data_IF_164980154751
#
_entry.id   IF_164980154751
#
_cell.length_a   1.000
_cell.length_b   1.000
_cell.length_c   1.000
_cell.angle_alpha   90.00
_cell.angle_beta   90.00
_cell.angle_gamma   90.00
#
_symmetry.space_group_name_H-M   'P 1'
#
loop_
_entity.id
_entity.type
_entity.pdbx_description
1 polymer ?
#
# COMPACT_ATOMS: atom_id res chain seq x y z
N UNK A 1 -4.61 -0.36 44.84
CA UNK A 1 -5.37 -0.95 43.41
C UNK A 1 -4.33 -0.85 42.25
N UNK A 2 -3.55 -2.28 41.71
CA UNK A 2 -2.40 -2.06 40.99
C UNK A 2 -3.29 -1.55 39.88
N UNK A 3 -3.14 -0.56 39.16
CA UNK A 3 -3.75 -0.12 38.00
C UNK A 3 -3.36 -1.48 36.87
N UNK A 4 -4.64 -2.17 35.93
CA UNK A 4 -4.26 -3.13 35.15
C UNK A 4 -3.27 -2.37 34.00
N UNK A 5 -2.58 -2.69 33.71
CA UNK A 5 -1.55 -2.36 32.71
C UNK A 5 -2.67 -2.71 31.49
N UNK A 6 -3.03 -1.99 30.43
CA UNK A 6 -3.36 -2.12 29.05
C UNK A 6 -2.98 -3.07 28.53
N UNK A 7 -3.70 -3.67 27.73
CA UNK A 7 -3.48 -5.00 26.64
C UNK A 7 -3.25 -4.96 25.30
N UNK A 8 -2.14 -5.37 25.10
CA UNK A 8 -1.91 -4.70 23.53
C UNK A 8 -2.04 -6.52 22.85
N UNK A 9 -2.34 -6.75 21.76
CA UNK A 9 -2.23 -7.84 20.68
C UNK A 9 -1.50 -7.48 19.36
N UNK A 10 -0.60 -7.43 18.62
CA UNK A 10 0.29 -7.54 17.40
C UNK A 10 0.16 -8.42 17.08
N UNK A 11 -0.74 -8.08 15.98
CA UNK A 11 -0.22 -9.70 14.88
C UNK A 11 0.25 -8.77 12.95
N UNK A 12 1.42 -9.26 13.03
CA UNK A 12 2.54 -8.77 11.68
C UNK A 12 2.52 -10.46 10.84
N UNK A 13 2.81 -9.85 9.45
CA UNK A 13 2.65 -10.77 8.51
C UNK A 13 4.38 -11.51 8.38
N UNK A 14 4.49 -12.75 8.07
CA UNK A 14 5.96 -12.92 7.67
C UNK A 14 6.40 -12.39 6.99
N UNK A 15 7.62 -12.78 6.83
CA UNK A 15 8.83 -11.64 6.00
C UNK A 15 9.83 -12.29 4.79
N UNK A 16 10.07 -12.14 3.71
CA UNK A 16 11.00 -13.06 2.84
C UNK A 16 12.11 -12.85 3.69
N UNK A 17 12.51 -11.75 3.69
CA UNK A 17 13.96 -11.89 4.53
C UNK A 17 14.19 -12.42 6.04
N UNK A 18 14.84 -13.56 6.43
CA UNK A 18 15.07 -13.96 7.41
C UNK A 18 16.68 -13.64 8.02
N UNK A 19 16.91 -14.33 9.35
CA UNK A 19 18.29 -13.86 10.09
C UNK A 19 18.82 -14.96 9.50
N UNK A 20 18.40 -16.31 8.83
CA UNK A 20 18.97 -17.70 8.75
C UNK A 20 18.45 -18.08 7.34
N UNK A 21 18.94 -18.68 6.69
CA UNK A 21 19.09 -19.28 5.29
C UNK A 21 19.44 -20.32 5.50
N UNK A 22 18.78 -21.22 4.69
CA UNK A 22 19.56 -22.92 3.73
C UNK A 22 19.70 -22.78 2.30
N UNK A 23 20.14 -23.84 2.08
CA UNK A 23 19.73 -23.96 0.38
C UNK A 23 18.46 -25.53 0.27
N UNK A 24 18.65 -25.99 1.26
CA UNK A 24 17.39 -27.24 1.30
C UNK A 24 15.87 -26.34 2.38
N UNK A 25 16.22 -25.28 2.69
CA UNK A 25 15.13 -24.64 3.39
C UNK A 25 13.88 -25.16 3.01
N UNK A 26 12.60 -26.04 3.70
CA UNK A 26 11.45 -26.53 3.08
C UNK A 26 11.09 -25.27 2.54
N UNK A 27 9.74 -25.53 1.73
CA UNK A 27 9.10 -24.86 0.59
C UNK A 27 7.76 -25.09 1.42
N UNK A 28 6.36 -24.12 0.46
CA UNK A 28 4.91 -24.15 1.18
C UNK A 28 5.24 -25.71 0.71
N UNK A 29 5.32 -26.54 0.11
CA UNK A 29 5.31 -27.95 -0.32
C UNK A 29 5.54 -29.05 0.82
N UNK A 30 6.65 -28.59 1.22
CA UNK A 30 7.27 -29.52 2.82
C UNK A 30 6.94 -29.17 3.66
N UNK A 31 5.35 -28.20 3.41
CA UNK A 31 5.06 -27.64 5.00
C UNK A 31 3.43 -27.96 5.04
N UNK A 32 2.40 -28.67 4.76
CA UNK A 32 1.43 -28.70 4.45
C UNK A 32 0.75 -29.57 5.54
N UNK A 33 1.23 -30.26 6.02
CA UNK A 33 0.98 -31.17 7.21
C UNK A 33 1.90 -30.45 8.31
N UNK A 34 1.17 -31.05 9.66
CA UNK A 34 1.80 -31.00 10.77
C UNK A 34 3.05 -31.46 10.97
N UNK A 35 2.83 -32.49 10.82
CA UNK A 35 3.79 -33.78 11.43
C UNK A 35 5.04 -33.08 10.00
N UNK A 36 5.02 -33.06 8.94
CA UNK A 36 5.99 -32.49 8.00
C UNK A 36 6.31 -30.68 8.24
N UNK A 37 6.07 -29.78 9.24
CA UNK A 37 6.29 -29.10 10.30
C UNK A 37 7.28 -29.12 10.90
N UNK A 38 6.59 -30.16 12.07
CA UNK A 38 7.49 -30.78 13.11
C UNK A 38 8.71 -31.30 12.39
N UNK A 39 8.52 -32.17 11.47
CA UNK A 39 9.83 -32.66 10.76
C UNK A 39 11.11 -31.73 10.35
N UNK A 40 10.40 -30.69 10.08
CA UNK A 40 11.54 -29.68 9.24
C UNK A 40 12.07 -28.88 10.86
N UNK A 41 11.11 -28.41 11.54
CA UNK A 41 11.87 -28.10 12.80
C UNK A 41 12.97 -28.84 13.59
N UNK A 42 13.23 -30.49 13.27
CA UNK A 42 13.95 -31.05 13.83
C UNK A 42 15.21 -31.25 12.98
N UNK A 43 14.48 -31.60 11.43
CA UNK A 43 15.71 -31.59 10.41
C UNK A 43 17.07 -30.04 10.47
N UNK A 44 16.35 -29.01 10.77
CA UNK A 44 17.08 -28.21 10.96
C UNK A 44 17.04 -27.42 12.51
N UNK A 45 17.22 -28.51 13.25
CA UNK A 45 17.21 -28.11 14.48
C UNK A 45 18.29 -27.06 15.25
N UNK A 46 19.42 -26.93 14.30
CA UNK A 46 20.59 -26.08 14.74
C UNK A 46 20.34 -24.86 14.16
N UNK A 47 19.63 -24.40 13.64
CA UNK A 47 19.30 -22.92 12.43
C UNK A 47 17.70 -22.35 12.97
N UNK A 48 17.36 -23.26 13.95
CA UNK A 48 16.10 -22.64 14.94
C UNK A 48 16.33 -20.90 15.20
N UNK A 49 14.86 -20.30 15.42
CA UNK A 49 15.15 -18.81 15.70
C UNK A 49 13.70 -18.29 16.24
N UNK A 50 13.41 -17.82 17.42
CA UNK A 50 12.42 -17.40 17.67
C UNK A 50 11.35 -16.70 16.43
N UNK A 51 11.01 -16.61 16.16
CA UNK A 51 10.06 -16.39 15.09
C UNK A 51 9.82 -14.66 15.08
N UNK A 52 9.77 -14.01 16.69
CA UNK A 52 10.05 -12.29 16.24
C UNK A 52 11.79 -12.06 16.21
N UNK A 53 12.64 -13.30 16.18
CA UNK A 53 14.29 -12.77 15.48
C UNK A 53 14.23 -13.07 14.04
N UNK A 54 13.15 -14.59 13.76
CA UNK A 54 13.67 -15.13 12.62
C UNK A 54 13.36 -13.95 11.31
N UNK A 55 12.38 -13.01 11.63
CA UNK A 55 12.02 -11.95 10.29
C UNK A 55 12.40 -10.43 10.51
N UNK A 56 13.61 -10.23 9.51
CA UNK A 56 14.28 -9.26 9.83
C UNK A 56 14.13 -7.88 8.68
N UNK A 57 13.05 -8.06 8.18
CA UNK A 57 12.12 -7.23 6.90
C UNK A 57 11.90 -5.84 7.55
N UNK A 58 12.27 -4.45 7.05
CA UNK A 58 11.74 -3.06 7.68
C UNK A 58 10.87 -3.64 8.59
N UNK A 59 9.28 -3.55 7.98
CA UNK A 59 8.19 -4.05 8.75
C UNK A 59 8.30 -4.67 10.36
N UNK A 60 8.91 -5.83 10.31
CA UNK A 60 8.95 -7.33 11.38
C UNK A 60 10.13 -5.74 12.08
N UNK A 61 11.28 -5.56 11.70
CA UNK A 61 12.13 -4.81 12.80
C UNK A 61 11.60 -3.84 13.16
N UNK A 62 10.48 -3.17 12.47
CA UNK A 62 9.57 -1.97 13.29
C UNK A 62 9.35 -2.40 14.61
N UNK A 63 8.17 -3.24 14.47
CA UNK A 63 7.20 -4.20 15.23
C UNK A 63 8.09 -4.43 16.27
N UNK A 64 9.11 -5.09 16.13
CA UNK A 64 10.18 -5.37 17.07
C UNK A 64 10.25 -4.34 18.20
N UNK A 65 10.57 -3.54 17.40
CA UNK A 65 11.01 -1.97 18.47
C UNK A 65 10.22 -1.59 19.00
N UNK A 66 9.04 -1.52 18.10
CA UNK A 66 7.66 -1.07 19.09
C UNK A 66 7.50 -2.26 20.40
N UNK A 67 6.99 -3.36 20.20
CA UNK A 67 6.60 -4.16 21.21
C UNK A 67 7.78 -4.03 22.35
N UNK A 68 9.03 -4.20 21.90
CA UNK A 68 10.09 -4.05 23.13
C UNK A 68 10.05 -2.46 23.72
N UNK A 69 9.33 -1.59 23.35
CA UNK A 69 8.90 -0.06 24.07
C UNK A 69 8.01 -0.63 24.78
N UNK A 70 6.66 -1.13 24.27
CA UNK A 70 5.50 -0.98 24.80
C UNK A 70 5.33 -2.11 25.64
N UNK A 71 6.05 -2.84 25.98
CA UNK A 71 5.98 -4.02 26.73
C UNK A 71 6.74 -3.72 28.40
N UNK A 72 7.29 -2.34 28.44
CA UNK A 72 7.78 -1.42 29.57
C UNK A 72 6.25 -1.39 29.93
N UNK A 73 5.71 -0.61 28.92
CA UNK A 73 4.01 0.15 29.53
C UNK A 73 2.80 -0.72 29.76
N UNK A 74 2.88 -1.36 28.92
CA UNK A 74 1.51 -2.36 28.20
C UNK A 74 2.41 -3.86 28.53
N UNK A 75 0.83 -4.91 28.85
CA UNK A 75 0.77 -6.38 28.86
C UNK A 75 1.19 -6.66 26.65
N UNK A 76 2.31 -7.05 26.25
CA UNK A 76 1.50 -7.29 24.76
C UNK A 76 2.05 -8.52 24.53
N UNK A 77 0.73 -9.03 23.22
CA UNK A 77 1.05 -10.10 23.16
C UNK A 77 1.81 -10.23 21.38
N UNK A 78 2.57 -10.40 21.12
CA UNK A 78 3.00 -10.48 19.77
C UNK A 78 3.13 -12.10 18.62
N UNK A 79 2.14 -11.85 17.90
CA UNK A 79 1.94 -13.05 16.72
C UNK A 79 2.50 -12.90 15.30
N UNK A 80 2.87 -13.90 14.34
CA UNK A 80 3.20 -13.64 13.44
C UNK A 80 2.63 -14.62 12.56
N UNK A 81 1.48 -14.31 11.68
CA UNK A 81 0.78 -15.26 10.44
C UNK A 81 2.41 -15.54 9.59
N UNK A 82 2.71 -16.87 9.42
CA UNK A 82 3.42 -17.23 8.90
C UNK A 82 2.46 -18.06 7.77
N UNK A 83 2.95 -18.33 6.26
CA UNK A 83 2.73 -19.04 5.52
C UNK A 83 2.82 -20.30 5.78
N UNK A 84 4.03 -20.78 6.08
CA UNK A 84 4.74 -22.33 6.37
C UNK A 84 3.90 -22.70 7.59
N UNK A 85 3.84 -21.94 8.78
CA UNK A 85 3.62 -22.14 10.28
C UNK A 85 2.47 -21.46 11.09
N UNK A 86 1.61 -21.17 9.76
CA UNK A 86 0.28 -20.48 10.79
C UNK A 86 0.49 -19.05 11.70
N UNK A 87 -0.52 -19.45 12.49
CA UNK A 87 -0.40 -18.21 13.30
C UNK A 87 0.93 -18.63 14.59
N UNK A 88 1.86 -18.33 14.64
CA UNK A 88 3.19 -18.54 15.64
C UNK A 88 3.36 -17.64 16.69
N UNK A 89 3.36 -17.63 18.05
CA UNK A 89 4.01 -16.46 18.65
C UNK A 89 5.27 -16.25 18.63
N UNK A 90 5.64 -14.86 18.93
CA UNK A 90 7.14 -14.23 18.71
C UNK A 90 8.09 -15.63 19.37
N UNK A 91 8.16 -15.95 20.20
CA UNK A 91 8.96 -17.18 21.07
C UNK A 91 9.09 -18.26 20.39
N UNK A 92 8.44 -18.71 19.48
CA UNK A 92 8.11 -19.82 18.80
C UNK A 92 8.98 -20.04 17.60
N UNK A 93 9.88 -21.14 17.97
CA UNK A 93 11.06 -21.72 17.38
C UNK A 93 10.85 -22.20 16.08
N UNK A 94 11.29 -21.43 15.03
CA UNK A 94 11.04 -21.78 14.13
C UNK A 94 12.51 -22.00 12.41
N UNK A 95 12.23 -22.87 12.19
CA UNK A 95 13.65 -23.24 11.09
C UNK A 95 13.36 -21.86 9.73
N UNK A 96 14.72 -22.06 9.41
CA UNK A 96 14.71 -21.13 7.79
C UNK A 96 13.55 -21.93 7.01
N UNK A 97 12.93 -21.27 6.34
CA UNK A 97 11.52 -21.44 5.34
C UNK A 97 11.59 -20.94 4.42
N UNK A 98 11.21 -21.26 2.35
CA UNK A 98 10.48 -20.67 1.72
C UNK A 98 8.97 -20.57 1.40
N UNK A 99 8.12 -20.21 1.91
CA UNK A 99 6.98 -19.73 1.76
C UNK A 99 6.51 -19.05 2.10
N UNK A 100 5.07 -18.31 0.89
CA UNK A 100 4.20 -17.02 0.96
C UNK A 100 2.88 -16.83 0.44
N UNK A 101 2.00 -16.03 0.54
CA UNK A 101 0.74 -16.16 0.28
C UNK A 101 0.39 -14.81 -1.20
N UNK A 102 1.81 -14.32 -1.00
CA UNK A 102 2.02 -13.72 -1.92
C UNK A 102 2.06 -14.33 -3.79
N UNK A 103 1.45 -13.25 -4.24
CA UNK A 103 0.83 -13.73 -5.78
C UNK A 103 0.10 -15.53 -5.62
N UNK A 104 -0.89 -15.70 -5.10
CA UNK A 104 -1.89 -17.09 -4.61
C UNK A 104 -3.29 -16.32 -4.71
N UNK A 105 -3.94 -17.20 -5.62
CA UNK A 105 -5.63 -16.19 -5.38
C UNK A 105 -6.07 -16.33 -4.08
N UNK A 106 -7.48 -15.63 -4.30
CA UNK A 106 -7.79 -15.07 -2.84
C UNK A 106 -8.29 -16.85 -2.40
N UNK A 107 -8.57 -17.58 -3.06
CA UNK A 107 -9.19 -18.99 -3.09
C UNK A 107 -7.50 -20.06 -2.52
N UNK A 108 -6.69 -20.14 -2.82
CA UNK A 108 -5.99 -20.56 -2.35
C UNK A 108 -4.91 -19.85 -1.33
N UNK A 109 -5.53 -18.44 -0.73
CA UNK A 109 -4.72 -18.29 0.50
C UNK A 109 -5.92 -18.63 1.44
N UNK A 110 -7.11 -18.80 1.60
CA UNK A 110 -8.31 -19.80 2.15
C UNK A 110 -7.68 -21.00 2.37
N UNK A 111 -7.90 -21.63 1.36
CA UNK A 111 -7.39 -23.19 1.80
C UNK A 111 -6.27 -23.51 2.08
N UNK A 112 -5.04 -22.90 2.09
CA UNK A 112 -3.99 -22.80 2.78
C UNK A 112 -3.85 -22.19 4.84
N UNK A 113 -4.88 -21.42 4.13
CA UNK A 113 -5.07 -20.77 5.69
C UNK A 113 -6.03 -21.65 6.67
N UNK A 114 -7.25 -22.38 6.02
CA UNK A 114 -7.51 -23.37 6.79
C UNK A 114 -6.78 -24.74 7.05
N UNK A 115 -5.74 -24.89 6.12
CA UNK A 115 -4.84 -26.03 6.73
C UNK A 115 -3.66 -25.85 7.49
N UNK A 116 -3.57 -24.38 7.68
CA UNK A 116 -2.56 -23.64 9.10
C UNK A 116 -3.39 -24.12 10.23
N UNK A 117 -5.23 -23.88 10.45
CA UNK A 117 -5.72 -23.12 11.28
C UNK A 117 -5.68 -22.02 11.67
N UNK A 118 -5.32 -20.80 10.60
CA UNK A 118 -4.96 -19.65 10.96
C UNK A 118 -6.15 -19.10 11.40
N UNK A 119 -7.61 -18.74 10.97
CA UNK A 119 -8.59 -17.86 11.11
C UNK A 119 -9.23 -18.72 12.56
N UNK A 120 -9.44 -20.39 13.15
CA UNK A 120 -9.21 -20.78 14.29
C UNK A 120 -8.45 -20.09 15.72
N UNK A 121 -7.20 -20.13 14.61
CA UNK A 121 -6.15 -20.18 16.25
C UNK A 121 -6.10 -18.57 16.57
N UNK A 122 -6.79 -17.46 15.25
CA UNK A 122 -6.78 -16.13 16.02
C UNK A 122 -8.27 -15.78 16.45
N UNK A 123 -9.21 -16.93 16.25
CA UNK A 123 -10.45 -16.82 16.96
C UNK A 123 -10.10 -17.09 18.61
N UNK A 124 -9.16 -17.75 18.97
CA UNK A 124 -8.78 -18.81 20.06
C UNK A 124 -8.38 -17.04 21.15
N UNK A 125 -7.56 -16.31 20.04
CA UNK A 125 -6.84 -15.45 21.08
C UNK A 125 -8.47 -14.66 21.49
N UNK A 126 -9.65 -14.04 21.26
CA UNK A 126 -10.50 -13.63 21.54
C UNK A 126 -11.27 -14.20 23.26
N UNK A 127 -10.63 -15.04 23.61
CA UNK A 127 -10.57 -15.78 24.82
C UNK A 127 -10.40 -14.28 26.07
N UNK A 128 -9.58 -13.62 25.57
CA UNK A 128 -8.98 -11.92 26.33
C UNK A 128 -10.00 -10.85 25.27
N UNK A 129 -10.13 -9.85 25.59
CA UNK A 129 -10.49 -8.59 25.15
C UNK A 129 -9.79 -8.28 25.50
N UNK A 130 -8.57 -7.38 24.20
CA UNK A 130 -7.42 -6.55 23.81
C UNK A 130 -8.14 -5.20 24.28
N UNK A 131 -7.09 -4.13 25.18
CA UNK A 131 -7.65 -2.50 24.46
C UNK A 131 -7.49 -2.16 23.40
N UNK A 132 -6.13 -2.87 22.64
CA UNK A 132 -5.64 -2.52 21.22
C UNK A 132 -5.50 -4.00 20.55
N UNK A 133 -5.74 -3.85 19.15
CA UNK A 133 -5.55 -4.80 18.35
C UNK A 133 -4.91 -4.03 17.32
N UNK A 134 -3.56 -4.95 16.73
CA UNK A 134 -3.06 -3.99 15.61
C UNK A 134 -2.54 -5.06 14.66
N UNK A 135 -3.20 -4.67 13.25
CA UNK A 135 -3.22 -5.58 12.52
C UNK A 135 -2.34 -5.35 11.58
N UNK A 136 -0.91 -5.54 11.80
CA UNK A 136 0.38 -4.93 10.75
C UNK A 136 0.39 -5.78 9.41
N UNK A 137 -0.68 -6.41 8.81
CA UNK A 137 -1.25 -7.65 7.29
C UNK A 137 -1.47 -6.59 6.22
N UNK A 138 -1.04 -6.74 5.19
CA UNK A 138 -0.98 -6.50 3.63
C UNK A 138 -2.37 -7.45 3.30
N UNK A 139 -3.05 -7.07 1.77
CA UNK A 139 -4.39 -7.30 1.67
C UNK A 139 -4.28 -9.33 1.62
N UNK A 140 -3.75 -9.61 0.93
CA UNK A 140 -3.15 -11.08 1.38
C UNK A 140 -3.36 -12.02 2.30
N UNK A 141 -2.54 -10.85 3.50
CA UNK A 141 -2.54 -11.75 4.77
C UNK A 141 -3.89 -11.48 5.71
N UNK A 142 -4.50 -10.47 5.24
CA UNK A 142 -5.93 -10.16 5.67
C UNK A 142 -6.89 -10.96 5.54
N UNK A 143 -6.67 -11.71 4.11
CA UNK A 143 -7.60 -12.95 3.40
C UNK A 143 -7.07 -14.11 4.50
N UNK A 144 -6.23 -14.25 4.94
CA UNK A 144 -5.66 -15.57 5.84
C UNK A 144 -6.55 -15.60 7.05
N UNK A 145 -7.37 -14.23 7.66
CA UNK A 145 -8.28 -14.15 9.27
C UNK A 145 -9.65 -14.70 8.66
N UNK A 146 -10.17 -14.91 7.53
CA UNK A 146 -11.89 -14.75 7.46
C UNK A 146 -12.24 -13.84 7.02
N UNK A 147 -13.56 -14.12 7.85
CA UNK A 147 -13.93 -12.80 7.94
C UNK A 147 -13.89 -12.08 9.01
N UNK A 148 -13.56 -10.71 8.99
CA UNK A 148 -13.10 -9.60 9.70
C UNK A 148 -14.00 -9.18 11.10
N UNK A 149 -15.32 -9.41 10.97
CA UNK A 149 -16.51 -9.22 11.60
C UNK A 149 -16.25 -10.61 12.61
N UNK A 150 -15.65 -11.45 12.74
CA UNK A 150 -15.73 -12.58 13.26
C UNK A 150 -14.79 -12.22 14.58
N UNK A 151 -14.08 -10.67 14.25
CA UNK A 151 -12.50 -10.40 15.14
C UNK A 151 -13.35 -9.72 15.80
N UNK A 152 -14.49 -9.19 15.79
CA UNK A 152 -14.97 -7.96 16.54
C UNK A 152 -14.49 -7.68 18.07
N UNK A 153 -14.94 -9.15 18.54
CA UNK A 153 -14.55 -9.49 20.12
C UNK A 153 -13.51 -9.43 20.54
N UNK A 154 -12.57 -9.33 19.73
CA UNK A 154 -10.88 -9.57 20.00
C UNK A 154 -10.18 -8.16 20.55
N UNK A 155 -10.88 -7.03 20.16
CA UNK A 155 -10.38 -6.14 21.24
C UNK A 155 -11.46 -4.73 20.92
N UNK A 156 -11.14 -3.81 21.61
CA UNK A 156 -11.74 -2.96 22.14
C UNK A 156 -12.08 -1.58 21.01
N UNK A 157 -10.29 -1.91 19.87
CA UNK A 157 -9.85 -0.82 19.26
C UNK A 157 -9.20 -2.01 18.28
N UNK A 158 -9.53 -2.05 16.83
CA UNK A 158 -9.07 -2.92 16.20
C UNK A 158 -8.43 -2.36 15.03
N UNK A 159 -7.00 -2.04 14.37
CA UNK A 159 -6.52 -1.22 13.50
C UNK A 159 -6.48 -2.15 12.48
N UNK A 160 -6.56 -1.86 11.13
CA UNK A 160 -6.06 -2.48 10.03
C UNK A 160 -6.00 -1.73 9.07
N UNK A 161 -5.25 -2.28 7.93
CA UNK A 161 -4.68 -1.37 6.69
C UNK A 161 -5.34 -1.97 5.48
N UNK A 162 -6.49 -1.05 4.96
CA UNK A 162 -6.73 -2.18 3.59
C UNK A 162 -8.42 -1.37 3.83
N UNK A 163 -9.47 -2.13 2.65
CA UNK A 163 -10.58 -1.31 2.51
C UNK A 163 -11.51 -2.82 3.02
N UNK A 164 -12.12 -2.30 4.13
CA UNK A 164 -13.64 -2.86 4.54
C UNK A 164 -14.72 -2.39 4.07
N UNK A 165 -15.70 -3.09 4.09
CA UNK A 165 -17.56 -2.02 4.20
C UNK A 165 -17.91 -3.03 5.41
N UNK A 166 -18.86 -2.64 6.16
CA UNK A 166 -19.96 -2.82 7.01
C UNK A 166 -19.05 -3.46 8.01
N UNK A 167 -17.77 -3.05 8.75
CA UNK A 167 -17.45 -3.60 10.05
C UNK A 167 -17.95 -2.87 10.96
N UNK A 168 -17.84 -3.24 12.38
CA UNK A 168 -17.97 -2.81 13.36
C UNK A 168 -17.20 -1.88 13.95
N UNK A 169 -18.00 -1.02 14.55
CA UNK A 169 -17.65 0.31 15.51
C UNK A 169 -16.14 0.53 15.37
N UNK A 170 -15.88 -0.33 16.53
CA UNK A 170 -14.44 -0.77 16.77
C UNK A 170 -13.52 -0.99 16.01
N UNK A 171 -13.38 -1.28 14.56
CA UNK A 171 -12.76 -1.46 13.78
C UNK A 171 -12.22 -0.04 12.83
N UNK A 172 -10.97 -0.11 13.06
CA UNK A 172 -10.58 1.43 12.11
C UNK A 172 -9.21 0.92 10.95
N UNK A 173 -10.11 1.34 9.69
CA UNK A 173 -8.91 1.05 8.42
C UNK A 173 -8.58 2.16 8.16
N UNK A 174 -6.95 1.56 7.62
CA UNK A 174 -6.13 3.05 7.24
C UNK A 174 -5.61 2.78 5.83
N UNK A 175 -6.14 3.41 4.16
CA UNK A 175 -5.75 3.43 3.37
C UNK A 175 -4.33 4.04 3.30
N UNK A 176 -3.93 3.14 2.61
CA UNK A 176 -2.58 3.83 1.65
C UNK A 176 -1.97 4.80 1.60
N UNK A 177 -3.32 5.91 1.29
CA UNK A 177 -3.25 7.06 1.46
C UNK A 177 -3.06 8.36 2.50
N UNK A 178 -3.67 7.73 3.46
CA UNK A 178 -3.37 8.18 4.74
C UNK A 178 -2.00 8.39 5.46
N UNK A 179 -1.72 9.52 5.65
CA UNK A 179 -0.51 9.81 5.78
C UNK A 179 -0.39 10.69 7.26
N UNK A 180 0.83 10.55 8.00
CA UNK A 180 0.35 10.88 9.51
C UNK A 180 2.39 11.14 9.54
N UNK A 181 2.13 12.55 9.87
CA UNK A 181 3.31 13.49 9.53
C UNK A 181 3.31 14.87 10.71
N UNK A 182 4.12 15.04 11.19
CA UNK A 182 4.71 16.27 12.74
C UNK A 182 4.23 17.44 12.98
N UNK A 183 3.72 17.05 14.50
CA UNK A 183 4.28 18.15 15.34
C UNK A 183 4.17 17.22 16.86
N UNK A 184 5.78 16.99 16.77
CA UNK A 184 6.44 16.80 18.33
C UNK A 184 8.04 16.92 18.23
N UNK A 185 8.50 17.80 19.54
CA UNK A 185 9.98 18.29 19.28
C UNK A 185 10.79 17.18 19.36
N UNK A 186 10.54 15.66 18.69
CA UNK A 186 10.95 14.68 19.05
C UNK A 186 11.66 14.05 17.38
N UNK A 187 12.46 14.10 17.03
CA UNK A 187 12.87 14.31 15.66
C UNK A 187 12.56 13.08 14.57
N UNK A 188 11.24 12.42 14.87
CA UNK A 188 11.03 11.09 14.05
C UNK A 188 10.43 10.85 13.03
N UNK A 189 9.34 11.46 13.02
CA UNK A 189 9.23 12.02 11.19
C UNK A 189 9.94 12.94 10.73
N UNK A 190 11.11 12.67 9.91
CA UNK A 190 11.46 13.44 9.08
C UNK A 190 10.63 13.86 7.78
N UNK A 191 9.72 13.41 7.85
CA UNK A 191 8.90 13.43 6.03
C UNK A 191 7.48 12.96 6.75
N UNK A 192 6.45 12.88 6.03
CA UNK A 192 5.10 12.22 6.49
C UNK A 192 5.02 10.93 5.38
N UNK A 193 4.57 9.94 6.68
CA UNK A 193 4.47 8.56 6.22
C UNK A 193 3.19 8.11 5.77
N UNK A 194 3.20 7.80 4.77
CA UNK A 194 1.92 6.94 3.86
C UNK A 194 1.69 5.90 4.77
N UNK A 195 0.35 4.96 4.91
CA UNK A 195 0.23 3.80 5.09
C UNK A 195 0.56 2.67 3.80
N UNK A 196 1.83 2.88 3.89
CA UNK A 196 2.21 1.53 2.74
C UNK A 196 2.88 0.36 3.75
N UNK A 197 2.52 -0.69 3.08
CA UNK A 197 3.47 -1.97 3.81
C UNK A 197 4.89 -1.83 4.80
N UNK A 198 5.84 -1.01 4.43
CA UNK A 198 6.58 -0.86 4.86
C UNK A 198 6.84 0.43 6.24
N UNK A 199 5.39 1.04 5.91
CA UNK A 199 5.25 2.21 6.74
C UNK A 199 4.39 1.58 7.95
N UNK A 200 3.58 0.32 7.67
CA UNK A 200 2.75 0.34 8.70
C UNK A 200 3.61 -0.59 10.26
N UNK A 201 4.93 -1.05 10.10
CA UNK A 201 5.85 -1.32 11.25
C UNK A 201 6.28 0.17 12.12
N UNK A 202 6.81 1.20 10.57
CA UNK A 202 7.46 2.30 11.14
C UNK A 202 6.26 3.20 11.94
N UNK A 203 4.67 3.33 11.36
CA UNK A 203 3.45 4.07 12.47
C UNK A 203 3.18 3.17 13.38
N UNK A 204 3.33 1.86 14.17
CA UNK A 204 3.23 1.36 15.12
C UNK A 204 4.34 1.83 15.92
N UNK A 205 5.54 1.96 15.69
CA UNK A 205 6.66 2.27 16.10
C UNK A 205 6.92 3.64 16.59
N UNK A 206 6.25 4.80 16.00
CA UNK A 206 5.68 6.01 16.36
C UNK A 206 4.72 5.71 17.59
N UNK A 207 3.75 5.04 17.49
CA UNK A 207 2.71 5.23 18.55
C UNK A 207 3.02 4.59 19.63
N UNK A 208 4.26 3.48 19.49
CA UNK A 208 4.80 2.97 20.56
C UNK A 208 5.48 3.86 22.02
N UNK A 209 6.60 4.89 20.75
CA UNK A 209 7.73 5.80 21.37
C UNK A 209 6.06 7.20 22.02
N UNK A 210 5.31 7.57 21.96
CA UNK A 210 4.10 8.55 21.89
C UNK A 210 3.97 7.77 23.11
N UNK A 211 3.39 6.24 23.52
CA UNK A 211 2.11 6.08 24.24
C UNK A 211 2.62 6.26 25.82
N UNK A 212 1.39 6.49 26.03
CA UNK A 212 1.40 6.78 27.57
C UNK A 212 0.22 5.71 27.78
N UNK A 213 -0.68 5.15 29.16
CA UNK A 213 -1.25 4.43 29.41
C UNK A 213 -2.83 5.02 29.56
N UNK A 214 -3.71 4.76 28.41
CA UNK A 214 -4.89 5.47 28.16
C UNK A 214 -5.10 6.33 26.67
N UNK A 215 -3.83 6.25 26.00
CA UNK A 215 -4.01 7.02 24.59
C UNK A 215 -4.60 5.74 23.50
N UNK A 216 -5.67 5.94 23.34
CA UNK A 216 -6.09 5.13 22.39
C UNK A 216 -5.25 5.34 20.48
N UNK A 217 -5.06 4.59 19.93
CA UNK A 217 -4.23 5.10 18.69
C UNK A 217 -5.08 5.73 17.92
N UNK A 218 -6.48 5.54 17.76
CA UNK A 218 -6.97 6.52 16.59
C UNK A 218 -6.84 7.81 17.14
N UNK A 219 -7.19 8.25 18.05
CA UNK A 219 -6.90 9.63 19.17
C UNK A 219 -5.53 10.38 18.58
N UNK A 220 -4.36 8.98 18.63
CA UNK A 220 -3.68 9.37 18.49
C UNK A 220 -3.16 9.79 16.74
N UNK A 221 -3.45 9.34 15.80
CA UNK A 221 -3.55 8.82 14.59
C UNK A 221 -4.29 10.14 13.88
N UNK A 222 -5.27 10.42 14.72
CA UNK A 222 -6.18 11.53 14.39
C UNK A 222 -5.28 13.21 14.40
N UNK A 223 -4.73 12.96 15.72
CA UNK A 223 -4.10 14.18 16.40
C UNK A 223 -2.76 14.47 14.90
N UNK A 224 -2.04 12.79 14.49
CA UNK A 224 -0.99 13.12 13.69
C UNK A 224 -1.65 13.29 12.26
N UNK A 225 -2.75 13.12 11.26
CA UNK A 225 -3.68 13.66 10.20
C UNK A 225 -3.23 15.01 10.41
N UNK A 226 -4.01 15.63 11.29
CA UNK A 226 -3.76 17.21 11.44
C UNK A 226 -2.55 17.99 10.51
N UNK A 227 -1.87 17.58 10.97
CA UNK A 227 -0.01 18.15 11.46
C UNK A 227 0.04 17.73 9.58
N UNK A 228 -0.25 17.32 8.87
CA UNK A 228 0.06 16.79 7.17
C UNK A 228 -0.70 18.07 6.39
N UNK A 229 -1.89 18.29 7.30
CA UNK A 229 -2.84 19.38 6.22
C UNK A 229 -2.21 20.65 6.60
N UNK A 230 -1.66 20.82 7.88
CA UNK A 230 -0.55 22.40 8.10
C UNK A 230 0.06 22.47 7.62
N UNK A 231 1.07 20.96 6.91
CA UNK A 231 2.95 21.36 6.58
C UNK A 231 2.15 21.80 5.09
N UNK A 232 1.25 21.17 4.82
CA UNK A 232 0.46 21.58 3.36
C UNK A 232 0.40 22.64 2.91
N UNK A 233 -0.15 23.74 3.92
CA UNK A 233 -0.68 24.56 3.56
C UNK A 233 0.15 25.72 4.44
N UNK A 234 1.18 25.42 5.18
CA UNK A 234 2.89 26.38 5.74
C UNK A 234 3.37 26.62 4.11
N UNK A 235 3.92 25.58 3.63
CA UNK A 235 4.89 25.96 2.44
C UNK A 235 4.39 26.83 1.37
N UNK A 236 2.79 26.78 1.30
CA UNK A 236 2.81 27.78 0.53
C UNK A 236 2.79 29.32 0.66
N UNK A 237 3.04 29.55 1.83
CA UNK A 237 2.94 30.64 2.15
C UNK A 237 4.25 31.55 2.59
N UNK A 238 5.66 30.83 2.36
CA UNK A 238 6.88 30.72 2.25
C UNK A 238 7.72 31.02 0.67
N UNK A 239 6.83 30.48 -0.19
CA UNK A 239 7.23 30.39 -1.81
C UNK A 239 7.02 31.82 -2.28
N UNK A 240 6.40 33.35 -1.39
CA UNK A 240 6.15 34.35 -1.86
C UNK A 240 7.53 35.14 -1.37
N UNK A 241 8.33 34.94 -1.41
CA UNK A 241 9.61 35.77 -0.98
C UNK A 241 10.73 35.88 -1.98
N UNK A 242 10.37 36.46 -2.84
CA UNK A 242 11.69 37.39 -4.04
C UNK A 242 11.38 37.41 -5.59
N UNK A 243 11.16 37.06 -6.11
CA UNK A 243 11.48 37.41 -7.48
C UNK A 243 12.32 38.95 -7.81
N UNK A 244 13.62 38.85 -7.74
CA UNK A 244 14.02 39.60 -8.34
C UNK A 244 14.78 39.63 -9.77
N UNK A 245 13.86 40.38 -10.96
CA UNK A 245 14.42 40.49 -12.17
C UNK A 245 15.43 40.27 -12.55
N UNK A 246 16.24 39.53 -12.91
CA UNK A 246 17.34 39.85 -14.30
C UNK A 246 17.32 39.32 -15.59
N UNK A 247 16.80 39.34 -16.53
CA UNK A 247 17.27 39.31 -18.19
C UNK A 247 18.42 38.44 -18.03
N UNK A 248 18.82 37.61 -19.04
CA UNK A 248 19.76 37.80 -20.13
C UNK A 248 19.73 36.26 -20.49
N UNK A 249 19.69 36.38 -22.30
CA UNK A 249 19.34 35.47 -23.22
C UNK A 249 20.69 35.14 -23.69
N UNK A 250 20.74 33.92 -24.34
CA UNK A 250 21.21 33.75 -25.13
C UNK A 250 21.86 31.44 -25.11
N UNK A 251 21.06 30.76 -25.42
CA UNK A 251 21.93 29.37 -26.24
C UNK A 251 22.96 28.58 -25.99
N UNK A 252 23.09 27.57 -25.90
CA UNK A 252 23.61 26.44 -25.92
C UNK A 252 22.80 25.37 -26.73
N UNK A 253 23.38 24.67 -27.80
CA UNK A 253 23.03 23.91 -28.64
C UNK A 253 22.95 22.47 -28.29
N UNK A 254 22.41 21.21 -29.34
CA UNK A 254 22.09 20.01 -29.42
C UNK A 254 23.30 19.20 -28.98
N UNK A 255 22.82 18.38 -28.15
CA UNK A 255 23.73 16.85 -28.02
C UNK A 255 22.74 15.53 -28.34
N UNK A 256 22.71 15.13 -29.40
CA UNK A 256 22.21 13.59 -29.90
C UNK A 256 22.74 12.55 -29.50
N UNK A 257 21.92 11.73 -28.19
CA UNK A 257 22.85 10.45 -28.45
C UNK A 257 21.16 9.68 -28.92
N UNK A 258 21.73 8.92 -29.67
CA UNK A 258 21.11 7.61 -30.24
C UNK A 258 21.70 6.60 -29.99
N UNK A 259 21.30 5.60 -28.96
CA UNK A 259 21.14 4.43 -28.35
C UNK A 259 20.15 3.67 -28.74
N UNK A 260 19.24 2.67 -29.40
CA UNK A 260 18.39 1.51 -29.02
C UNK A 260 18.72 0.73 -28.03
N UNK A 261 17.71 0.79 -27.51
CA UNK A 261 17.78 -0.63 -26.91
C UNK A 261 16.43 -0.86 -26.83
N UNK A 262 16.35 -2.35 -28.23
CA UNK A 262 14.86 -2.73 -27.96
C UNK A 262 14.65 -3.53 -26.59
N UNK A 263 13.32 -3.27 -25.85
CA UNK A 263 12.92 -4.17 -24.71
C UNK A 263 11.25 -4.35 -25.17
N UNK A 264 11.04 -5.87 -25.11
CA UNK A 264 10.57 -6.58 -25.13
C UNK A 264 9.14 -6.27 -24.71
N UNK A 265 7.97 -5.68 -25.15
CA UNK A 265 6.58 -5.46 -24.04
C UNK A 265 6.36 -6.41 -23.59
N UNK A 266 6.38 -6.41 -22.66
CA UNK A 266 6.32 -7.59 -21.35
C UNK A 266 4.67 -7.50 -21.73
N UNK A 267 4.47 -9.06 -21.49
CA UNK A 267 2.94 -9.45 -21.28
C UNK A 267 2.61 -8.85 -20.32
N UNK A 268 3.39 -9.02 -18.85
CA UNK A 268 3.03 -8.24 -17.74
C UNK A 268 2.15 -7.11 -17.77
N UNK A 269 2.64 -6.09 -18.52
CA UNK A 269 2.28 -5.09 -19.03
C UNK A 269 0.68 -4.59 -19.15
N UNK A 270 0.22 -5.53 -20.02
CA UNK A 270 -0.93 -5.62 -21.03
C UNK A 270 -2.09 -6.44 -19.89
N UNK A 271 -1.12 -7.45 -18.61
CA UNK A 271 -1.91 -7.85 -17.57
C UNK A 271 -2.02 -6.80 -16.57
N UNK A 272 -1.01 -5.96 -16.23
CA UNK A 272 -1.70 -4.96 -15.57
C UNK A 272 -2.54 -3.80 -15.54
N UNK A 273 -2.22 -3.35 -16.89
CA UNK A 273 -3.59 -2.83 -17.88
C UNK A 273 -4.90 -3.52 -17.95
N UNK A 274 -5.04 -4.10 -17.92
CA UNK A 274 -6.19 -5.39 -18.20
C UNK A 274 -6.96 -5.53 -16.75
N UNK A 275 -5.79 -6.02 -15.47
CA UNK A 275 -6.20 -5.63 -14.14
C UNK A 275 -6.75 -4.50 -13.66
N UNK A 276 -6.16 -3.53 -13.88
CA UNK A 276 -6.13 -2.25 -13.57
C UNK A 276 -7.65 -1.78 -14.18
N UNK A 277 -8.21 -2.05 -15.77
CA UNK A 277 -9.59 -1.73 -16.17
C UNK A 277 -10.37 -2.24 -15.24
N UNK A 278 -10.31 -3.44 -15.42
CA UNK A 278 -11.37 -4.47 -14.71
C UNK A 278 -11.21 -4.12 -13.42
N UNK A 279 -10.36 -3.94 -12.40
CA UNK A 279 -11.14 -3.08 -11.15
C UNK A 279 -11.20 -1.99 -10.80
N UNK A 280 -11.29 -0.82 -11.68
CA UNK A 280 -11.41 0.06 -11.75
C UNK A 280 -13.03 0.40 -12.29
N UNK A 281 -13.56 -0.57 -13.43
CA UNK A 281 -14.77 -0.83 -14.09
C UNK A 281 -15.47 -1.65 -14.21
N UNK A 282 -16.25 -1.71 -13.37
CA UNK A 282 -17.18 -3.22 -13.70
C UNK A 282 -16.72 -4.15 -15.33
N UNK A 283 -17.12 -5.46 -15.14
CA UNK A 283 -17.31 -5.84 -16.91
C UNK A 283 -18.88 -5.59 -17.42
N UNK A 284 -19.70 -4.91 -16.76
CA UNK A 284 -20.64 -3.78 -17.35
C UNK A 284 -20.32 -3.05 -17.66
N UNK A 285 -19.98 -2.16 -16.91
CA UNK A 285 -19.56 -1.07 -17.38
C UNK A 285 -18.39 -0.76 -19.02
N UNK A 286 -17.77 -1.81 -18.58
CA UNK A 286 -16.79 -1.64 -19.51
C UNK A 286 -17.34 -2.52 -21.22
N UNK A 287 -18.21 -3.13 -21.26
CA UNK A 287 -19.31 -4.27 -22.04
C UNK A 287 -20.43 -2.51 -22.64
N UNK A 288 -20.69 -1.84 -21.85
CA UNK A 288 -21.54 -0.87 -22.15
C UNK A 288 -20.65 0.34 -23.24
N UNK A 289 -19.59 0.03 -22.34
CA UNK A 289 -18.41 1.35 -23.16
C UNK A 289 -18.11 0.80 -24.64
N UNK A 290 -17.68 -0.47 -24.64
CA UNK A 290 -17.53 -1.19 -26.04
C UNK A 290 -18.55 -1.49 -27.08
N UNK A 291 -20.24 -1.29 -26.61
CA UNK A 291 -20.82 -1.45 -27.08
C UNK A 291 -21.65 -0.10 -27.96
N UNK A 292 -21.39 0.90 -27.15
CA UNK A 292 -21.79 1.81 -27.33
C UNK A 292 -20.73 2.61 -28.71
N UNK A 293 -19.45 1.94 -28.22
CA UNK A 293 -18.63 2.66 -29.61
C UNK A 293 -18.83 1.86 -30.68
N UNK A 294 -19.49 0.41 -30.80
CA UNK A 294 -19.60 -0.14 -31.95
C UNK A 294 -20.61 -0.07 -32.84
N UNK A 295 -22.11 0.39 -32.13
CA UNK A 295 -23.38 0.29 -32.64
C UNK A 295 -23.65 1.96 -33.07
N UNK A 296 -22.76 3.07 -33.48
CA UNK A 296 -23.74 4.39 -33.64
C UNK A 296 -24.04 4.51 -35.19
N UNK A 297 -24.90 3.71 -35.60
CA UNK A 297 -26.07 4.40 -36.21
C UNK A 297 -27.18 5.58 -35.59
N UNK A 298 -27.49 6.43 -36.89
CA UNK A 298 -28.05 7.79 -36.20
C UNK A 298 -29.35 7.63 -35.40
N UNK A 299 -28.71 8.82 -34.30
CA UNK A 299 -29.24 9.24 -33.38
C UNK A 299 -30.00 8.85 -32.35
N UNK A 300 -28.95 8.86 -31.01
CA UNK A 300 -29.52 8.31 -29.93
C UNK A 300 -29.24 9.58 -28.98
N UNK A 301 -29.50 10.72 -28.47
CA UNK A 301 -28.84 12.05 -27.59
C UNK A 301 -28.04 11.28 -26.50
N UNK A 302 -29.11 10.53 -25.80
CA UNK A 302 -29.01 9.87 -24.51
C UNK A 302 -27.72 9.28 -24.08
N UNK A 303 -27.14 8.55 -25.69
CA UNK A 303 -25.27 8.36 -25.86
C UNK A 303 -24.64 9.32 -25.48
N UNK A 304 -25.03 10.34 -26.02
CA UNK A 304 -24.26 10.93 -26.35
C UNK A 304 -23.94 11.94 -25.18
N UNK A 305 -25.02 11.98 -24.21
CA UNK A 305 -25.01 12.62 -22.56
C UNK A 305 -24.24 11.60 -21.72
N UNK A 306 -24.41 9.98 -22.29
CA UNK A 306 -23.51 9.18 -21.43
C UNK A 306 -22.39 9.11 -21.83
N UNK A 307 -21.90 9.35 -23.13
CA UNK A 307 -20.39 9.77 -23.40
C UNK A 307 -19.71 10.97 -22.72
N UNK A 308 -20.18 11.95 -22.26
CA UNK A 308 -20.37 13.29 -21.80
C UNK A 308 -20.07 12.93 -20.66
N UNK A 309 -21.02 12.41 -20.00
CA UNK A 309 -20.24 12.42 -18.44
C UNK A 309 -19.53 11.31 -18.34
N UNK A 310 -18.97 10.18 -19.37
CA UNK A 310 -17.85 9.37 -18.80
C UNK A 310 -16.65 10.51 -19.33
N UNK A 311 -16.40 11.15 -20.33
CA UNK A 311 -15.61 11.92 -20.75
C UNK A 311 -15.06 12.93 -19.65
N UNK A 312 -16.30 14.00 -18.85
CA UNK A 312 -16.41 14.39 -17.91
C UNK A 312 -15.77 13.79 -16.53
N UNK A 313 -16.04 12.62 -16.52
CA UNK A 313 -15.68 11.73 -15.23
C UNK A 313 -13.98 11.44 -15.35
N UNK A 314 -13.89 10.64 -16.70
CA UNK A 314 -12.24 10.78 -17.07
C UNK A 314 -11.38 11.85 -17.02
N UNK A 315 -11.65 13.63 -17.53
CA UNK A 315 -11.56 14.40 -17.70
C UNK A 315 -11.19 15.01 -15.83
N UNK A 316 -11.86 14.55 -14.85
CA UNK A 316 -11.65 14.93 -13.82
C UNK A 316 -10.65 14.03 -12.87
N UNK A 317 -11.07 12.35 -13.43
CA UNK A 317 -9.52 11.47 -12.71
C UNK A 317 -8.56 12.12 -13.15
N UNK A 318 -8.39 13.26 -14.68
CA UNK A 318 -6.96 13.24 -15.50
C UNK A 318 -6.55 13.92 -14.28
N UNK A 319 -7.58 15.29 -14.12
CA UNK A 319 -7.16 16.22 -13.57
C UNK A 319 -6.24 16.13 -12.01
N UNK A 320 -7.35 14.52 -11.52
CA UNK A 320 -6.75 14.51 -9.94
C UNK A 320 -5.32 13.87 -10.37
N UNK A 321 -4.95 12.96 -11.07
CA UNK A 321 -3.53 12.39 -11.58
C UNK A 321 -2.74 13.57 -11.60
N UNK A 322 -2.81 14.46 -12.54
CA UNK A 322 -1.65 15.33 -12.86
C UNK A 322 -1.25 16.31 -11.81
N UNK A 323 -2.59 16.41 -10.44
CA UNK A 323 -1.82 17.43 -9.52
C UNK A 323 -1.06 16.66 -8.78
N UNK A 324 -1.62 15.10 -8.86
CA UNK A 324 -0.83 13.88 -7.76
C UNK A 324 0.30 14.16 -8.36
N UNK A 325 0.52 14.15 -9.68
CA UNK A 325 2.25 13.73 -10.26
C UNK A 325 2.83 15.84 -10.16
N UNK A 326 2.33 16.25 -10.23
CA UNK A 326 2.54 17.78 -9.53
C UNK A 326 3.35 17.83 -8.20
N UNK A 327 2.30 17.57 -7.39
CA UNK A 327 2.70 17.21 -5.92
C UNK A 327 4.12 16.39 -5.59
N UNK A 328 4.16 15.21 -6.29
CA UNK A 328 5.69 14.60 -6.74
C UNK A 328 6.81 15.11 -7.35
N UNK A 329 6.42 16.08 -8.27
CA UNK A 329 7.72 16.61 -8.80
C UNK A 329 7.77 18.00 -8.04
N UNK A 330 7.44 18.68 -7.27
CA UNK A 330 7.28 19.50 -6.60
C UNK A 330 8.77 18.97 -5.20
N UNK A 331 7.88 18.10 -4.82
CA UNK A 331 8.63 17.32 -3.39
C UNK A 331 10.14 16.51 -3.79
N UNK A 332 10.25 16.34 -5.31
CA UNK A 332 12.07 16.15 -5.97
C UNK A 332 12.52 17.51 -5.87
N UNK A 333 12.31 18.33 -6.02
CA UNK A 333 12.84 19.55 -6.14
C UNK A 333 13.24 20.29 -4.84
N UNK A 334 12.20 20.06 -4.08
CA UNK A 334 12.71 20.40 -2.24
C UNK A 334 13.91 19.30 -2.00
N UNK A 335 13.66 17.82 -2.28
CA UNK A 335 14.48 16.66 -1.74
C UNK A 335 15.71 17.46 -2.87
N UNK A 336 16.26 17.19 -3.91
CA UNK A 336 17.27 18.04 -4.43
C UNK A 336 18.05 18.89 -3.65
N UNK A 337 17.22 19.98 -3.84
CA UNK A 337 18.14 21.24 -3.31
C UNK A 337 18.57 21.70 -1.76
N UNK A 338 18.30 20.05 -1.14
CA UNK A 338 18.04 20.71 0.62
C UNK A 338 19.37 18.98 1.46
N UNK A 339 20.09 18.45 0.50
CA UNK A 339 20.77 17.57 0.57
C UNK A 339 22.14 18.06 0.77
N UNK A 340 22.49 18.84 2.04
CA UNK A 340 24.04 18.85 2.77
C UNK A 340 23.79 17.94 3.90
N UNK A 341 25.06 16.84 3.51
CA UNK A 341 25.76 16.02 4.42
C UNK A 341 24.91 15.13 5.37
N UNK A 342 23.56 14.55 4.96
CA UNK A 342 22.80 13.68 6.00
C UNK A 342 22.20 12.59 5.50
N UNK A 343 22.65 12.32 4.68
CA UNK A 343 21.91 10.80 3.48
C UNK A 343 23.05 10.01 3.22
N UNK A 344 22.89 8.61 3.58
CA UNK A 344 24.21 7.77 2.76
C UNK A 344 23.80 7.87 1.23
N UNK A 345 24.90 7.72 0.21
CA UNK A 345 24.65 7.63 -1.05
C UNK A 345 23.23 6.63 -1.31
N UNK A 346 23.83 5.64 -0.43
CA UNK A 346 22.59 4.48 -0.71
C UNK A 346 21.24 4.61 -0.30
N UNK A 347 21.21 5.23 0.61
CA UNK A 347 19.24 5.48 0.77
C UNK A 347 18.86 6.83 -0.09
N UNK A 348 20.04 7.65 -0.83
CA UNK A 348 19.32 8.55 -1.17
C UNK A 348 19.50 7.76 -2.79
N UNK A 349 19.69 6.90 -3.21
CA UNK A 349 19.32 5.94 -4.40
C UNK A 349 18.06 4.83 -4.02
N UNK A 350 17.89 4.21 -3.23
CA UNK A 350 16.30 3.92 -2.83
C UNK A 350 15.45 5.10 -2.95
N UNK A 351 15.64 6.10 -2.46
CA UNK A 351 14.62 7.02 -2.26
C UNK A 351 14.19 7.55 -3.37
N UNK A 352 15.36 7.69 -4.23
CA UNK A 352 15.64 8.29 -5.81
C UNK A 352 14.27 7.17 -6.59
N UNK A 353 15.05 6.09 -6.82
CA UNK A 353 14.15 4.62 -7.31
C UNK A 353 12.79 4.68 -7.13
N UNK A 354 12.68 4.44 -5.75
CA UNK A 354 11.11 4.51 -5.53
C UNK A 354 10.31 4.96 -5.67
N UNK A 355 10.62 7.00 -5.32
CA UNK A 355 10.06 7.81 -5.86
C UNK A 355 10.05 7.68 -7.71
N UNK A 356 10.87 7.58 -8.72
CA UNK A 356 11.01 7.34 -10.08
C UNK A 356 9.90 6.95 -10.14
N UNK A 357 10.22 5.15 -9.41
CA UNK A 357 8.93 4.41 -9.72
C UNK A 357 7.32 4.71 -9.56
N UNK A 358 7.07 5.99 -8.36
CA UNK A 358 5.74 6.08 -8.15
C UNK A 358 5.36 7.19 -9.15
N UNK A 359 6.13 7.82 -10.03
CA UNK A 359 6.48 8.93 -10.82
C UNK A 359 6.03 8.23 -12.21
N UNK A 360 6.65 7.37 -12.23
CA UNK A 360 6.47 6.44 -14.05
C UNK A 360 5.54 6.38 -13.98
N UNK A 361 4.44 5.21 -12.29
CA UNK A 361 3.22 4.82 -12.43
C UNK A 361 2.25 5.85 -12.87
N UNK A 362 2.71 6.98 -11.92
CA UNK A 362 1.55 8.52 -12.58
C UNK A 362 1.59 8.87 -13.89
N UNK A 363 2.90 9.15 -14.50
CA UNK A 363 2.85 9.15 -15.65
C UNK A 363 2.28 8.45 -16.66
N UNK A 364 2.27 7.20 -16.36
CA UNK A 364 1.91 5.88 -17.29
C UNK A 364 -0.01 5.52 -17.00
N UNK A 365 -0.52 5.99 -15.83
CA UNK A 365 -2.11 6.15 -15.81
C UNK A 365 -2.36 7.84 -16.56
N UNK A 366 -1.48 8.85 -16.64
CA UNK A 366 -2.35 10.37 -17.55
C UNK A 366 -1.68 9.65 -19.02
N UNK A 367 -0.79 8.58 -19.30
CA UNK A 367 -0.72 8.56 -20.41
C UNK A 367 -2.14 7.53 -21.11
N UNK A 368 -2.17 6.70 -19.97
CA UNK A 368 -3.02 5.63 -20.72
C UNK A 368 -4.87 6.58 -20.56
N UNK A 369 -4.95 7.97 -19.47
CA UNK A 369 -6.22 8.28 -19.34
C UNK A 369 -6.39 9.15 -20.51
N UNK A 370 -5.02 9.82 -21.27
CA UNK A 370 -4.88 10.75 -22.45
C UNK A 370 -4.98 10.11 -23.39
N UNK A 371 -4.70 8.62 -23.74
CA UNK A 371 -5.26 8.14 -24.69
C UNK A 371 -6.48 7.42 -24.90
N UNK A 372 -6.70 7.19 -23.67
CA UNK A 372 -8.73 6.75 -23.85
C UNK A 372 -9.29 8.27 -24.03
N UNK A 373 -9.00 9.31 -23.78
CA UNK A 373 -10.04 10.71 -23.80
C UNK A 373 -9.51 10.98 -25.48
N UNK A 374 -8.66 10.92 -26.04
CA UNK A 374 -8.16 10.71 -27.51
C UNK A 374 -8.73 9.73 -28.29
N UNK A 375 -8.89 8.86 -27.63
CA UNK A 375 -9.56 8.14 -28.75
C UNK A 375 -11.46 8.11 -28.64
N UNK A 376 -11.68 8.33 -27.55
CA UNK A 376 -13.13 8.78 -27.42
C UNK A 376 -13.61 10.41 -27.84
N UNK A 377 -12.33 11.11 -28.11
CA UNK A 377 -12.56 12.15 -28.63
C UNK A 377 -12.29 12.19 -30.10
N UNK A 378 -11.75 11.34 -30.70
CA UNK A 378 -11.38 10.96 -32.07
C UNK A 378 -12.98 10.18 -32.78
N UNK A 379 -13.43 9.77 -32.27
CA UNK A 379 -14.32 8.83 -32.11
C UNK A 379 -15.44 9.80 -32.39
N UNK A 380 -15.75 10.31 -31.50
CA UNK A 380 -16.65 11.81 -31.88
C UNK A 380 -16.47 12.27 -32.92
N UNK A 381 -15.16 13.31 -33.22
CA UNK A 381 -14.66 14.15 -34.11
C UNK A 381 -15.02 13.47 -35.68
N UNK A 382 -14.45 11.99 -35.53
CA UNK A 382 -14.70 11.08 -36.84
C UNK A 382 -16.31 11.37 -37.09
N UNK A 383 -17.31 10.84 -35.95
CA UNK A 383 -18.78 10.91 -36.25
C UNK A 383 -19.16 11.84 -37.10
N UNK A 384 -18.70 13.22 -36.35
CA UNK A 384 -19.31 14.55 -36.04
C UNK A 384 -18.76 15.41 -37.48
N UNK A 385 -17.56 14.30 -38.30
CA UNK A 385 -16.88 15.42 -39.79
C UNK A 385 -17.84 14.01 -41.00
N UNK A 386 -18.49 13.04 -40.45
CA UNK A 386 -19.06 11.55 -41.15
C UNK A 386 -20.24 12.37 -41.20
N UNK A 387 -21.34 13.18 -40.20
CA UNK A 387 -22.58 13.91 -40.04
C UNK A 387 -22.60 15.08 -41.14
N UNK A 388 -21.69 15.79 -40.80
CA UNK A 388 -21.56 17.19 -41.39
C UNK A 388 -21.58 17.03 -42.79
N UNK A 389 -21.09 15.64 -43.58
CA UNK A 389 -20.67 15.40 -44.87
C UNK A 389 -21.89 14.63 -45.34
N UNK A 390 -22.41 13.84 -44.68
CA UNK A 390 -24.11 13.69 -45.16
C UNK A 390 -25.10 14.64 -45.21
N UNK A 391 -24.89 15.65 -44.39
CA UNK A 391 -25.92 16.39 -44.41
C UNK A 391 -25.86 17.76 -45.32
N UNK A 392 -24.55 18.02 -46.37
CA UNK A 392 -24.08 19.12 -47.01
C UNK A 392 -24.47 18.05 -48.37
N UNK A 393 -25.08 17.29 -48.33
CA UNK A 393 -25.28 16.23 -49.82
C UNK A 393 -26.80 15.48 -49.57
N UNK A 394 -27.93 16.69 -48.87
CA UNK A 394 -29.00 17.18 -48.97
C UNK A 394 -28.73 18.07 -49.34
#
# INVERSE_FOLDING_TARGET
MRSLKPSILVINSCGKKKSVQHDDQPTCKDLETKDQRESAKEKFSSLLREAGELYIGGQALAIKKAVKILSSKAEVDYYIISAGFGLVNENELLPPYECTFSGLSKKAIKERAEKLAIPESVRKLSKKTYDLVYLSLGEDYLVTLGDLKDLANLGKEIIFFGKAKDLPSNFHSFSTYDFVGKRTSKPIFKKPIGATVLAKGTIFLNFAIEYTPGLSFKEWWNEKLVLVEKYLTTEKKDTTFKSKKSSLSKSIPSISYERKTDYLLDKSLISIISSFVKREFSEEELRDLSEATDSLTSIDIKRAEEINKYTSKFSSKLAVYEKILEKYNNLMEVIKTNVDGAITEEMELLVENEYANQVRIQQEKIKITKNVLNETEFVVIKKIVQLSRKNRKL
#
